data_IF_518459962891
#
_entry.id   IF_518459962891
#
_cell.length_a   1.000
_cell.length_b   1.000
_cell.length_c   1.000
_cell.angle_alpha   90.00
_cell.angle_beta   90.00
_cell.angle_gamma   90.00
#
_symmetry.space_group_name_H-M   'P 1'
#
loop_
_entity.id
_entity.type
_entity.pdbx_description
1 polymer ?
#
# COMPACT_ATOMS: atom_id res chain seq x y z
N UNK A 1 19.34 -22.52 54.08
CA UNK A 1 19.62 -22.62 52.97
C UNK A 1 17.99 -23.17 52.62
N UNK A 2 17.37 -22.29 52.18
CA UNK A 2 15.49 -22.56 51.18
C UNK A 2 14.55 -21.52 51.19
N UNK A 3 15.18 -20.54 50.20
CA UNK A 3 13.89 -19.45 49.41
C UNK A 3 14.54 -18.83 48.74
N UNK A 4 14.29 -19.89 47.12
CA UNK A 4 14.60 -19.39 45.86
C UNK A 4 13.59 -19.57 44.81
N UNK A 5 12.50 -20.68 45.10
CA UNK A 5 11.89 -21.18 44.15
C UNK A 5 10.12 -20.35 44.01
N UNK A 6 9.99 -19.66 44.19
CA UNK A 6 8.44 -18.52 44.09
C UNK A 6 8.71 -17.57 43.15
N UNK A 7 9.60 -17.02 42.41
CA UNK A 7 9.41 -15.87 40.98
C UNK A 7 9.76 -16.71 40.09
N UNK A 8 10.01 -18.13 39.52
CA UNK A 8 10.51 -19.10 38.77
C UNK A 8 8.83 -18.77 37.59
N UNK A 9 8.03 -19.01 38.40
CA UNK A 9 6.28 -19.50 37.65
C UNK A 9 6.07 -18.33 37.39
N UNK A 10 5.80 -17.28 37.91
CA UNK A 10 5.16 -15.79 37.67
C UNK A 10 6.12 -15.22 36.31
N UNK A 11 7.71 -15.44 36.27
CA UNK A 11 8.45 -15.12 34.69
C UNK A 11 8.09 -15.98 33.53
N UNK A 12 7.92 -17.53 34.22
CA UNK A 12 7.62 -18.29 32.94
C UNK A 12 6.49 -18.24 32.20
N UNK A 13 5.66 -17.90 33.32
CA UNK A 13 3.60 -17.64 32.85
C UNK A 13 4.03 -16.32 31.59
N UNK A 14 4.17 -15.44 31.93
CA UNK A 14 4.28 -13.98 31.67
C UNK A 14 5.31 -14.09 30.94
N UNK A 15 6.27 -15.17 30.31
CA UNK A 15 7.19 -15.15 29.22
C UNK A 15 6.35 -15.62 27.70
N UNK A 16 5.75 -16.83 28.24
CA UNK A 16 4.83 -18.05 27.21
C UNK A 16 3.91 -16.61 26.82
N UNK A 17 3.17 -15.99 28.06
CA UNK A 17 2.00 -15.53 27.45
C UNK A 17 2.31 -14.03 26.30
N UNK A 18 3.69 -13.40 26.40
CA UNK A 18 3.75 -12.50 25.67
C UNK A 18 4.66 -12.37 24.32
N UNK A 19 5.46 -13.90 24.64
CA UNK A 19 5.61 -14.90 23.37
C UNK A 19 4.36 -15.07 22.62
N UNK A 20 3.18 -15.56 23.46
CA UNK A 20 1.93 -15.95 22.17
C UNK A 20 1.42 -14.47 21.61
N UNK A 21 1.76 -13.48 22.64
CA UNK A 21 1.08 -12.22 21.86
C UNK A 21 2.12 -11.54 20.45
N UNK A 22 3.12 -11.73 20.58
CA UNK A 22 4.22 -12.10 19.82
C UNK A 22 3.94 -12.59 18.67
N UNK A 23 3.85 -13.83 18.62
CA UNK A 23 3.64 -14.38 17.49
C UNK A 23 2.22 -14.61 17.04
N UNK A 24 1.01 -14.30 17.58
CA UNK A 24 -0.37 -13.81 16.84
C UNK A 24 0.06 -12.62 16.05
N UNK A 25 0.55 -11.85 16.91
CA UNK A 25 1.00 -10.21 15.93
C UNK A 25 1.76 -10.57 14.94
N UNK A 26 3.20 -11.03 14.80
CA UNK A 26 2.89 -11.43 13.87
C UNK A 26 2.56 -12.56 12.41
N UNK A 27 1.97 -12.94 12.82
CA UNK A 27 0.87 -14.18 12.27
C UNK A 27 -0.31 -13.33 12.06
N UNK A 28 -0.59 -11.96 12.31
CA UNK A 28 -1.49 -11.43 11.76
C UNK A 28 -0.98 -10.60 10.68
N UNK A 29 0.22 -9.72 11.54
CA UNK A 29 1.17 -8.77 10.14
C UNK A 29 1.35 -9.47 8.61
N UNK A 30 1.56 -10.89 8.37
CA UNK A 30 2.10 -11.63 7.60
C UNK A 30 0.94 -12.49 7.34
N UNK A 31 -0.45 -12.17 7.62
CA UNK A 31 -1.22 -13.20 6.85
C UNK A 31 -1.72 -13.20 5.43
N UNK A 32 -1.75 -14.39 4.55
CA UNK A 32 -2.23 -13.90 3.20
C UNK A 32 -3.18 -13.80 3.23
N UNK A 33 -3.07 -12.96 1.92
CA UNK A 33 -4.40 -12.11 1.34
C UNK A 33 -5.61 -13.28 1.45
N UNK A 34 -6.50 -11.95 1.92
CA UNK A 34 -7.52 -12.82 2.62
C UNK A 34 -8.88 -11.54 1.64
N UNK A 35 -10.08 -12.12 1.41
CA UNK A 35 -11.14 -11.90 0.65
C UNK A 35 -11.67 -10.31 1.48
N UNK A 36 -11.79 -9.48 0.41
CA UNK A 36 -12.47 -8.05 0.78
C UNK A 36 -13.52 -8.80 2.21
N UNK A 37 -13.78 -7.39 3.01
CA UNK A 37 -14.48 -7.13 3.59
C UNK A 37 -15.47 -6.72 3.44
N UNK A 38 -16.78 -6.89 3.27
CA UNK A 38 -18.25 -6.07 3.43
C UNK A 38 -18.42 -5.57 4.29
N UNK A 39 -18.03 -5.06 5.32
CA UNK A 39 -18.82 -4.48 6.43
C UNK A 39 -19.89 -3.02 6.18
N UNK A 40 -19.84 -2.23 5.16
CA UNK A 40 -20.61 -1.43 4.89
C UNK A 40 -22.15 -1.99 4.41
N UNK A 41 -23.06 -1.40 5.22
CA UNK A 41 -24.78 -1.91 4.62
C UNK A 41 -24.99 -0.51 3.87
N UNK A 42 -25.36 -0.27 2.05
CA UNK A 42 -26.26 0.24 1.97
C UNK A 42 -27.28 1.06 2.86
N UNK A 43 -27.41 1.95 2.96
CA UNK A 43 -29.04 2.38 4.06
C UNK A 43 -30.33 2.77 3.21
N UNK A 44 -29.82 3.26 1.54
CA UNK A 44 -31.00 3.86 0.94
C UNK A 44 -30.00 4.18 -0.63
N UNK A 45 -30.82 4.32 -1.31
CA UNK A 45 -30.32 4.73 -2.77
C UNK A 45 -31.25 6.11 -2.85
N UNK A 46 -31.17 7.63 -3.13
CA UNK A 46 -31.73 8.65 -3.44
C UNK A 46 -31.61 9.27 -5.30
N UNK A 47 -32.70 8.41 -5.97
CA UNK A 47 -33.15 8.65 -7.47
C UNK A 47 -33.51 9.64 -8.01
N UNK A 48 -33.72 10.14 -6.90
CA UNK A 48 -34.85 11.75 -7.26
C UNK A 48 -33.55 13.21 -7.72
N UNK A 49 -32.63 12.97 -8.07
CA UNK A 49 -31.64 13.74 -9.01
C UNK A 49 -31.29 13.24 -10.34
N UNK A 50 -30.53 13.99 -10.85
CA UNK A 50 -29.83 13.45 -12.06
C UNK A 50 -28.71 12.47 -12.33
N UNK A 51 -28.33 11.98 -10.68
CA UNK A 51 -27.62 11.35 -10.50
C UNK A 51 -28.08 10.23 -9.16
N UNK A 52 -27.65 9.44 -9.03
CA UNK A 52 -28.40 8.48 -7.74
C UNK A 52 -27.34 8.80 -6.62
N UNK A 53 -27.59 8.99 -5.36
CA UNK A 53 -26.66 9.24 -4.09
C UNK A 53 -26.87 8.13 -3.37
N UNK A 54 -25.75 7.39 -3.04
CA UNK A 54 -26.13 6.60 -2.11
C UNK A 54 -25.84 6.94 -0.43
N UNK A 55 -26.68 6.91 0.29
CA UNK A 55 -26.61 6.79 1.71
C UNK A 55 -26.08 5.67 2.21
N UNK A 56 -24.84 6.00 3.41
CA UNK A 56 -24.25 5.27 4.09
C UNK A 56 -24.09 5.82 5.57
N UNK A 57 -24.10 5.06 6.50
CA UNK A 57 -23.73 5.46 7.71
C UNK A 57 -22.56 5.90 7.68
N UNK A 58 -22.84 7.28 8.92
CA UNK A 58 -21.92 8.17 8.86
C UNK A 58 -20.55 7.76 9.89
N UNK A 59 -19.41 7.29 9.21
CA UNK A 59 -18.00 7.43 9.74
C UNK A 59 -17.15 8.24 9.65
N UNK A 60 -15.82 8.01 9.85
CA UNK A 60 -15.11 8.99 9.63
C UNK A 60 -14.43 9.03 8.29
N UNK A 61 -14.57 7.45 7.54
CA UNK A 61 -14.02 7.34 6.37
C UNK A 61 -14.89 7.88 5.26
N UNK A 62 -16.16 7.25 5.35
CA UNK A 62 -17.71 8.13 4.94
C UNK A 62 -17.86 9.22 4.30
N UNK A 63 -17.50 10.01 5.26
CA UNK A 63 -17.95 11.53 6.11
C UNK A 63 -16.42 12.24 5.50
N UNK A 64 -15.47 11.29 5.16
CA UNK A 64 -14.50 12.28 4.05
C UNK A 64 -14.67 12.55 2.73
N UNK A 65 -14.59 13.47 2.56
CA UNK A 65 -14.26 14.37 0.84
C UNK A 65 -13.55 13.67 0.19
N UNK A 66 -13.69 13.64 -1.03
CA UNK A 66 -12.80 12.75 -1.98
C UNK A 66 -13.28 11.82 -2.76
N UNK A 67 -12.24 11.47 -3.87
CA UNK A 67 -12.85 10.49 -4.53
C UNK A 67 -13.01 8.85 -4.37
N UNK A 68 -13.55 8.09 -3.90
CA UNK A 68 -13.80 6.81 -3.39
C UNK A 68 -14.88 6.05 -4.22
N UNK A 69 -14.66 4.98 -3.78
CA UNK A 69 -15.56 3.80 -4.74
C UNK A 69 -15.83 2.86 -3.50
N UNK A 70 -17.44 2.63 -3.72
CA UNK A 70 -17.99 1.15 -3.05
C UNK A 70 -17.84 -0.03 -3.88
N UNK A 71 -17.02 -1.45 -3.14
CA UNK A 71 -17.17 -2.28 -3.82
C UNK A 71 -18.14 -2.77 -3.41
N UNK A 72 -19.00 -3.42 -3.99
CA UNK A 72 -20.33 -4.50 -3.41
C UNK A 72 -19.60 -5.76 -3.86
N UNK A 73 -20.29 -6.29 -3.00
CA UNK A 73 -20.49 -7.89 -2.20
C UNK A 73 -20.56 -8.70 -3.59
N UNK A 74 -21.53 -8.11 -4.29
CA UNK A 74 -21.91 -8.90 -5.79
C UNK A 74 -20.85 -8.16 -7.09
N UNK A 75 -19.72 -7.90 -6.81
CA UNK A 75 -18.53 -7.57 -7.76
C UNK A 75 -18.71 -5.89 -8.05
N UNK A 76 -19.77 -5.50 -7.84
CA UNK A 76 -20.08 -3.86 -8.90
C UNK A 76 -19.41 -2.85 -8.02
N UNK A 77 -18.71 -1.82 -8.99
CA UNK A 77 -17.58 -1.14 -8.79
C UNK A 77 -18.47 0.53 -9.03
N UNK A 78 -18.71 1.00 -7.58
CA UNK A 78 -19.52 2.17 -7.92
C UNK A 78 -18.72 3.22 -7.22
N UNK A 79 -18.12 4.33 -8.54
CA UNK A 79 -17.57 5.52 -7.88
C UNK A 79 -18.27 6.35 -7.58
N UNK A 80 -17.90 7.41 -6.44
CA UNK A 80 -18.27 7.90 -5.90
C UNK A 80 -17.94 9.75 -5.72
N UNK A 81 -18.66 10.83 -5.83
CA UNK A 81 -17.92 11.96 -6.00
C UNK A 81 -17.55 12.53 -4.54
N UNK A 82 -16.64 13.44 -5.02
CA UNK A 82 -15.95 14.03 -4.19
C UNK A 82 -16.89 14.68 -3.39
N UNK A 83 -18.18 15.33 -2.86
CA UNK A 83 -18.48 15.82 -2.12
C UNK A 83 -19.38 14.99 -1.11
N UNK A 84 -19.61 15.19 -0.13
CA UNK A 84 -20.32 14.85 1.23
C UNK A 84 -21.75 15.11 1.21
N UNK A 85 -22.68 14.79 1.18
CA UNK A 85 -23.89 15.45 1.34
C UNK A 85 -24.22 15.07 3.06
N UNK A 86 -24.80 15.81 3.60
CA UNK A 86 -25.38 16.07 5.38
C UNK A 86 -26.55 14.89 5.11
N UNK A 87 -27.07 13.86 5.58
CA UNK A 87 -28.35 13.38 5.82
C UNK A 87 -28.60 13.03 7.27
N UNK A 88 -28.45 14.32 7.93
CA UNK A 88 -28.83 14.03 9.59
C UNK A 88 -27.08 13.70 10.77
N UNK A 89 -27.39 13.39 11.73
CA UNK A 89 -26.51 13.33 12.26
C UNK A 89 -26.04 11.65 12.43
N UNK A 90 -26.48 10.80 11.71
CA UNK A 90 -26.00 9.37 11.87
C UNK A 90 -26.01 8.97 10.09
N UNK A 91 -25.98 9.52 8.93
CA UNK A 91 -25.97 9.45 7.57
C UNK A 91 -25.15 10.29 6.88
N UNK A 92 -24.63 10.15 5.67
CA UNK A 92 -23.95 10.81 4.61
C UNK A 92 -24.28 10.60 3.51
N UNK A 93 -25.30 11.49 2.60
CA UNK A 93 -24.95 10.80 1.36
C UNK A 93 -23.89 11.15 -0.08
N UNK A 94 -23.66 10.44 -0.60
CA UNK A 94 -22.42 10.10 -2.19
C UNK A 94 -22.86 10.39 -3.22
N UNK A 95 -22.77 10.77 -3.87
CA UNK A 95 -23.29 10.76 -5.30
C UNK A 95 -22.30 10.02 -5.86
N UNK A 96 -22.90 8.87 -6.88
CA UNK A 96 -22.68 7.95 -7.96
C UNK A 96 -21.84 8.87 -9.04
N UNK A 97 -20.89 8.79 -9.45
CA UNK A 97 -20.42 8.78 -10.76
C UNK A 97 -20.02 8.14 -11.76
N UNK A 98 -19.88 8.36 -13.28
CA UNK A 98 -20.39 7.59 -14.24
C UNK A 98 -21.55 6.81 -14.37
N UNK A 99 -21.00 5.87 -15.29
CA UNK A 99 -22.24 4.67 -15.11
C UNK A 99 -22.47 3.64 -14.03
N UNK A 100 -23.58 3.47 -13.38
CA UNK A 100 -23.90 3.06 -12.18
C UNK A 100 -23.61 1.57 -12.55
N UNK A 101 -22.94 0.86 -12.27
CA UNK A 101 -23.24 -1.08 -13.01
C UNK A 101 -24.84 -1.08 -12.40
N UNK A 102 -25.01 -1.80 -12.66
CA UNK A 102 -26.48 -2.31 -11.97
C UNK A 102 -26.68 -2.76 -11.06
N UNK A 103 -28.04 -2.10 -10.28
CA UNK A 103 -28.81 -2.55 -9.01
C UNK A 103 -27.53 -2.14 -7.79
N UNK A 104 -27.56 -0.97 -7.29
CA UNK A 104 -27.51 -0.22 -6.48
C UNK A 104 -28.83 -0.03 -5.55
N UNK A 105 -29.07 -1.27 -4.39
CA UNK A 105 -30.03 -1.00 -3.49
C UNK A 105 -29.59 -1.27 -2.20
N UNK A 106 -30.93 -0.39 -1.75
CA UNK A 106 -30.34 -0.70 -0.42
C UNK A 106 -30.82 -2.10 0.42
N UNK A 107 -29.85 -2.04 1.65
CA UNK A 107 -29.40 -3.45 2.22
C UNK A 107 -28.43 -4.03 1.75
N UNK A 108 -27.89 -3.75 0.38
CA UNK A 108 -26.14 -4.07 -0.30
C UNK A 108 -25.31 -4.03 0.41
N UNK A 109 -24.24 -5.03 0.49
CA UNK A 109 -23.25 -5.08 1.57
C UNK A 109 -22.25 -4.51 0.64
N UNK A 110 -21.32 -3.59 1.11
CA UNK A 110 -20.20 -3.45 0.45
C UNK A 110 -19.00 -2.61 0.94
N UNK A 111 -17.66 -2.82 0.87
CA UNK A 111 -16.55 -2.43 1.07
C UNK A 111 -16.18 -1.25 0.72
N UNK A 112 -16.09 -0.28 1.44
CA UNK A 112 -15.37 1.31 1.13
C UNK A 112 -13.68 1.31 0.64
N UNK A 113 -12.97 1.81 -0.12
CA UNK A 113 -12.17 1.57 -1.21
C UNK A 113 -11.75 2.94 -1.91
N UNK A 114 -10.08 3.14 -1.27
CA UNK A 114 -9.60 4.66 -2.29
C UNK A 114 -8.73 3.87 -3.78
N UNK A 115 -8.98 2.47 -3.62
CA UNK A 115 -8.62 1.94 -5.19
C UNK A 115 -9.55 2.39 -6.14
N UNK A 116 -9.68 3.40 -6.85
CA UNK A 116 -10.67 4.00 -7.46
C UNK A 116 -10.96 3.86 -8.68
N UNK A 117 -9.72 3.06 -9.47
CA UNK A 117 -9.78 2.38 -10.94
C UNK A 117 -9.88 0.54 -10.85
N UNK A 118 -11.00 0.15 -11.35
CA UNK A 118 -10.96 -1.39 -11.53
C UNK A 118 -9.47 -2.10 -12.11
N UNK A 119 -9.71 -1.41 -13.39
CA UNK A 119 -9.21 -1.95 -14.81
C UNK A 119 -7.81 -0.91 -15.24
N UNK A 120 -7.17 -1.34 -16.36
CA UNK A 120 -6.44 -0.17 -17.16
C UNK A 120 -7.50 0.62 -18.01
N UNK A 121 -8.06 -0.16 -18.61
CA UNK A 121 -9.75 0.62 -19.44
C UNK A 121 -10.65 1.83 -18.63
N UNK A 122 -11.03 0.92 -17.44
CA UNK A 122 -11.76 1.84 -16.21
C UNK A 122 -10.52 3.37 -16.24
N UNK A 123 -9.73 3.24 -16.45
CA UNK A 123 -8.69 4.66 -15.72
C UNK A 123 -8.27 5.35 -17.37
N UNK A 124 -9.01 4.56 -18.40
CA UNK A 124 -8.68 5.59 -19.86
C UNK A 124 -7.66 4.61 -20.34
N UNK A 125 -6.73 3.68 -19.91
CA UNK A 125 -5.36 3.52 -20.31
C UNK A 125 -5.47 2.26 -21.32
N UNK A 126 -4.92 2.17 -21.83
CA UNK A 126 -4.31 0.81 -22.76
C UNK A 126 -3.41 0.17 -22.51
N UNK A 127 -3.87 -0.79 -22.23
CA UNK A 127 -2.82 -2.15 -21.71
C UNK A 127 -2.49 -3.47 -22.28
N UNK A 128 -1.05 -3.67 -22.05
CA UNK A 128 -0.82 -5.35 -22.34
C UNK A 128 -0.48 -6.32 -21.30
N UNK A 129 -1.14 -6.88 -21.02
CA UNK A 129 -0.77 -8.28 -20.19
C UNK A 129 0.40 -9.14 -20.03
N UNK A 130 1.55 -9.07 -19.40
CA UNK A 130 2.66 -9.61 -19.92
C UNK A 130 3.05 -9.97 -18.22
N UNK A 131 3.86 -11.42 -18.48
CA UNK A 131 4.45 -11.76 -17.40
C UNK A 131 5.95 -11.54 -17.20
N UNK A 132 5.88 -11.35 -15.86
CA UNK A 132 7.01 -11.02 -15.31
C UNK A 132 8.36 -12.24 -14.66
N UNK A 133 8.78 -12.93 -15.40
CA UNK A 133 9.26 -14.12 -15.13
C UNK A 133 10.56 -14.34 -13.21
N UNK A 134 9.88 -14.18 -12.35
CA UNK A 134 10.31 -14.22 -11.54
C UNK A 134 11.17 -15.66 -11.03
N UNK A 135 11.82 -15.44 -9.47
CA UNK A 135 12.84 -16.40 -9.17
C UNK A 135 11.55 -17.47 -8.81
N UNK A 136 10.44 -17.31 -8.19
CA UNK A 136 9.42 -18.15 -7.98
C UNK A 136 8.22 -18.51 -8.81
N UNK A 137 8.24 -18.32 -10.14
CA UNK A 137 7.41 -18.34 -10.66
C UNK A 137 6.82 -17.16 -11.71
N UNK A 138 6.34 -17.32 -12.59
CA UNK A 138 5.45 -16.23 -13.77
C UNK A 138 4.88 -15.33 -13.08
N UNK A 139 5.30 -14.07 -13.06
CA UNK A 139 4.01 -13.11 -12.23
C UNK A 139 3.56 -12.18 -12.86
N UNK A 140 2.46 -12.07 -13.43
CA UNK A 140 0.83 -11.37 -14.20
C UNK A 140 1.65 -9.50 -14.00
N UNK A 141 1.53 -8.71 -15.02
CA UNK A 141 1.72 -7.75 -14.90
C UNK A 141 1.38 -7.13 -16.08
N UNK A 142 0.85 -5.59 -15.69
CA UNK A 142 0.09 -4.61 -17.32
C UNK A 142 1.31 -3.69 -17.24
N UNK A 143 1.43 -3.88 -19.22
CA UNK A 143 2.34 -2.83 -19.85
C UNK A 143 1.56 -2.35 -20.15
N UNK A 144 1.80 -0.64 -19.80
CA UNK A 144 0.66 0.47 -20.13
C UNK A 144 1.55 1.50 -21.12
N UNK A 145 1.67 1.68 -22.35
CA UNK A 145 2.40 2.21 -23.21
C UNK A 145 2.11 3.85 -22.97
N UNK A 146 2.72 5.06 -22.82
CA UNK A 146 2.73 6.68 -22.51
C UNK A 146 1.63 6.90 -23.51
N UNK A 147 1.29 8.23 -23.11
CA UNK A 147 0.63 8.60 -24.29
C UNK A 147 1.44 9.50 -24.88
N UNK A 148 1.49 9.55 -25.84
CA UNK A 148 2.15 10.06 -26.86
C UNK A 148 4.15 9.66 -27.51
N UNK A 149 4.88 10.59 -27.27
CA UNK A 149 5.99 10.24 -27.67
C UNK A 149 6.74 9.07 -26.50
N UNK A 150 7.31 7.63 -26.01
CA UNK A 150 7.63 7.38 -25.39
C UNK A 150 8.74 7.50 -24.83
N UNK A 151 9.22 8.02 -23.61
CA UNK A 151 10.34 8.22 -22.85
C UNK A 151 11.08 7.07 -22.59
N UNK A 152 12.93 7.07 -22.82
CA UNK A 152 13.63 6.06 -22.55
C UNK A 152 13.62 5.84 -20.89
N UNK A 153 12.63 6.47 -20.06
CA UNK A 153 12.29 6.31 -18.61
C UNK A 153 11.11 5.53 -18.86
N UNK A 154 10.94 3.91 -17.84
CA UNK A 154 9.66 3.50 -17.45
C UNK A 154 9.68 3.83 -15.72
N UNK A 155 8.28 3.48 -15.56
CA UNK A 155 7.62 3.71 -14.44
C UNK A 155 7.00 2.30 -13.49
N UNK A 156 7.35 2.12 -12.71
CA UNK A 156 7.32 0.56 -11.79
C UNK A 156 6.82 0.74 -10.87
N UNK A 157 5.12 0.42 -10.97
CA UNK A 157 4.25 0.15 -9.92
C UNK A 157 4.03 -0.82 -8.90
N UNK A 158 4.15 -0.61 -7.44
CA UNK A 158 4.79 -1.01 -6.90
C UNK A 158 3.37 -1.50 -5.59
N UNK A 159 2.07 -2.36 -5.60
CA UNK A 159 1.21 -1.63 -4.72
C UNK A 159 1.42 -2.05 -3.59
N UNK A 160 0.97 -2.16 -2.09
CA UNK A 160 1.16 -2.36 -0.43
C UNK A 160 0.08 -4.11 -0.14
N UNK A 161 0.71 -4.55 0.80
CA UNK A 161 0.43 -5.42 1.63
C UNK A 161 -1.23 -5.85 1.37
N UNK A 162 -1.56 -6.61 0.77
CA UNK A 162 -3.02 -7.05 0.68
C UNK A 162 -3.76 -6.06 -0.42
N UNK A 163 -3.19 -5.12 -0.90
CA UNK A 163 -3.49 -4.16 -1.85
C UNK A 163 -3.76 -5.73 -3.08
N UNK A 164 -4.39 -4.77 -4.29
CA UNK A 164 -4.12 -5.68 -5.81
C UNK A 164 -3.35 -4.48 -6.84
N UNK A 165 -2.81 -4.63 -7.84
CA UNK A 165 -2.27 -4.15 -8.57
C UNK A 165 -2.97 -3.09 -9.12
N UNK A 166 -4.33 -2.89 -9.32
CA UNK A 166 -5.27 -1.54 -9.71
C UNK A 166 -5.01 -0.38 -8.77
N UNK A 167 -4.75 -0.85 -7.47
CA UNK A 167 -4.32 0.36 -6.50
C UNK A 167 -3.43 1.69 -6.92
N UNK A 168 -2.53 1.11 -7.96
CA UNK A 168 -1.65 1.87 -8.58
C UNK A 168 -2.16 2.59 -9.85
N UNK A 169 -3.20 2.43 -10.55
CA UNK A 169 -3.43 3.02 -11.69
C UNK A 169 -3.59 4.57 -11.72
N UNK A 170 -4.02 4.97 -10.55
CA UNK A 170 -3.86 6.50 -9.92
C UNK A 170 -2.84 6.92 -10.66
N UNK A 171 -1.55 6.44 -10.07
CA UNK A 171 -0.32 6.86 -10.52
C UNK A 171 0.19 6.40 -11.60
N UNK A 172 -0.39 5.83 -12.25
CA UNK A 172 0.03 5.23 -13.88
C UNK A 172 -0.26 5.99 -14.90
N UNK A 173 -1.57 6.99 -14.58
CA UNK A 173 -2.23 7.83 -15.08
C UNK A 173 -1.12 9.16 -15.65
N UNK A 174 -0.77 9.21 -14.24
CA UNK A 174 -0.03 10.82 -14.60
C UNK A 174 1.40 10.13 -15.09
N UNK A 175 2.09 9.12 -14.87
CA UNK A 175 2.99 8.62 -15.60
C UNK A 175 2.99 8.05 -17.15
N UNK A 176 1.56 7.90 -17.81
CA UNK A 176 1.09 7.79 -19.06
C UNK A 176 1.08 9.32 -19.69
N UNK A 177 0.62 10.04 -19.07
CA UNK A 177 0.41 11.78 -19.49
C UNK A 177 1.91 12.06 -19.60
N UNK A 178 2.69 11.89 -19.11
CA UNK A 178 4.33 12.52 -19.28
C UNK A 178 5.30 11.73 -20.15
N UNK A 179 4.84 10.49 -20.87
CA UNK A 179 5.32 9.95 -21.67
C UNK A 179 6.78 8.57 -21.16
N UNK A 180 5.73 8.06 -19.75
CA UNK A 180 6.41 7.39 -18.70
C UNK A 180 5.74 5.69 -19.80
N UNK A 181 6.19 4.87 -20.24
CA UNK A 181 6.18 3.29 -20.48
C UNK A 181 5.83 3.07 -18.46
N UNK A 182 4.79 2.25 -17.96
CA UNK A 182 4.01 2.03 -17.17
C UNK A 182 4.54 0.29 -16.96
N UNK A 183 4.89 -0.45 -16.12
CA UNK A 183 5.08 -1.54 -15.70
C UNK A 183 4.03 -1.30 -14.41
N UNK A 184 2.90 -1.93 -14.14
CA UNK A 184 2.20 -2.92 -13.02
C UNK A 184 2.27 -3.74 -12.87
N UNK A 185 3.04 -4.29 -11.62
CA UNK A 185 3.51 -5.61 -11.60
C UNK A 185 2.58 -5.96 -10.26
N UNK A 186 2.93 -7.73 -10.20
CA UNK A 186 2.46 -8.36 -9.05
C UNK A 186 3.64 -8.86 -8.50
N UNK A 187 3.82 -9.31 -7.62
CA UNK A 187 4.64 -10.19 -6.44
C UNK A 187 4.44 -11.58 -5.67
N UNK A 188 5.41 -12.26 -5.57
CA UNK A 188 4.66 -13.21 -4.69
C UNK A 188 3.90 -13.57 -3.73
N UNK A 189 2.61 -13.94 -3.41
CA UNK A 189 2.01 -14.15 -2.18
C UNK A 189 1.08 -12.88 -2.21
N UNK A 190 1.05 -12.21 -2.90
CA UNK A 190 -0.11 -11.00 -2.76
C UNK A 190 -1.60 -11.00 -3.61
N UNK A 191 -2.07 -12.37 -3.91
CA UNK A 191 -3.27 -12.78 -4.47
C UNK A 191 -2.91 -12.84 -5.95
N UNK A 192 -2.45 -12.29 -6.58
CA UNK A 192 -2.47 -12.35 -7.84
C UNK A 192 -1.49 -12.48 -8.69
N UNK A 193 -0.16 -12.36 -8.10
CA UNK A 193 1.01 -13.07 -8.10
C UNK A 193 1.73 -14.59 -8.33
N UNK A 194 2.50 -15.26 -7.91
CA UNK A 194 2.57 -16.58 -7.66
C UNK A 194 2.60 -16.66 -6.26
N UNK A 195 1.77 -17.88 -5.86
CA UNK A 195 1.57 -18.60 -4.40
C UNK A 195 2.95 -19.14 -4.07
N UNK A 196 3.87 -18.74 -2.94
CA UNK A 196 4.59 -19.50 -2.34
C UNK A 196 4.58 -20.37 -0.91
N UNK A 197 5.17 -21.33 -0.89
CA UNK A 197 4.80 -21.61 0.42
C UNK A 197 3.18 -21.53 1.57
N UNK A 198 3.27 -21.07 2.31
CA UNK A 198 2.11 -20.75 2.69
C UNK A 198 1.26 -19.70 2.83
N UNK A 199 1.58 -19.01 1.47
CA UNK A 199 1.20 -17.55 1.43
C UNK A 199 1.11 -16.56 2.06
N UNK A 200 2.14 -16.40 2.66
CA UNK A 200 2.10 -15.46 3.37
C UNK A 200 3.20 -14.17 3.03
N UNK A 201 3.14 -12.81 3.19
CA UNK A 201 3.98 -11.74 3.06
C UNK A 201 4.81 -11.62 4.13
N UNK A 202 6.47 -11.81 3.50
CA UNK A 202 7.77 -11.61 3.95
C UNK A 202 7.28 -9.83 3.95
N UNK A 203 6.72 -9.53 3.88
CA UNK A 203 6.91 -7.61 3.88
C UNK A 203 7.89 -6.84 3.43
N UNK A 204 7.87 -7.37 2.24
CA UNK A 204 8.88 -7.14 1.59
C UNK A 204 10.37 -7.44 1.15
N UNK A 205 10.57 -7.74 2.32
CA UNK A 205 11.75 -8.61 2.06
C UNK A 205 12.11 -9.59 1.07
N UNK A 206 11.32 -10.59 0.45
CA UNK A 206 11.50 -11.53 -0.42
C UNK A 206 10.54 -11.17 -1.88
N UNK A 207 9.62 -10.27 -1.20
CA UNK A 207 9.02 -9.83 -2.76
C UNK A 207 9.67 -8.57 -3.52
N UNK A 208 10.89 -8.31 -3.03
CA UNK A 208 12.06 -6.92 -3.59
C UNK A 208 12.91 -7.86 -4.61
N UNK A 209 12.66 -9.25 -4.39
CA UNK A 209 13.56 -10.25 -6.06
C UNK A 209 12.80 -10.39 -7.18
N UNK A 210 11.02 -10.10 -6.92
CA UNK A 210 9.88 -10.26 -7.98
C UNK A 210 10.56 -8.84 -8.29
N UNK A 211 10.23 -8.09 -7.78
CA UNK A 211 9.96 -6.19 -8.42
C UNK A 211 11.63 -6.10 -9.14
N UNK A 212 12.65 -6.72 -8.32
CA UNK A 212 14.16 -6.55 -9.11
C UNK A 212 14.14 -7.31 -10.96
N UNK A 213 12.80 -8.25 -10.74
CA UNK A 213 12.63 -9.00 -12.12
C UNK A 213 12.30 -7.84 -12.55
N UNK A 214 11.09 -7.47 -12.55
CA UNK A 214 10.38 -6.54 -13.65
C UNK A 214 11.38 -5.45 -13.95
N UNK A 215 12.13 -5.13 -12.83
CA UNK A 215 13.28 -3.42 -13.37
C UNK A 215 13.99 -4.48 -14.63
N UNK A 216 14.83 -5.61 -14.02
CA UNK A 216 15.24 -6.22 -15.53
C UNK A 216 14.40 -6.20 -16.68
N UNK A 217 12.85 -6.31 -16.63
CA UNK A 217 12.49 -7.06 -17.87
C UNK A 217 12.22 -5.58 -18.43
N UNK A 218 12.28 -4.45 -17.93
CA UNK A 218 11.95 -3.23 -18.17
C UNK A 218 13.42 -2.55 -19.06
N UNK A 219 14.32 -3.47 -18.55
CA UNK A 219 15.61 -2.51 -19.03
C UNK A 219 15.76 -3.63 -20.44
N UNK A 220 15.84 -4.59 -20.37
CA UNK A 220 15.90 -6.14 -21.98
C UNK A 220 14.53 -5.16 -22.18
N UNK A 221 13.31 -4.53 -22.25
CA UNK A 221 12.61 -3.87 -23.44
C UNK A 221 12.90 -2.43 -23.13
N UNK A 222 13.66 -2.21 -22.94
CA UNK A 222 14.57 -0.68 -23.80
C UNK A 222 14.61 0.80 -23.16
N UNK A 223 14.08 0.32 -21.37
CA UNK A 223 14.49 0.93 -20.43
C UNK A 223 15.80 1.79 -20.08
N UNK A 224 15.74 3.03 -20.52
CA UNK A 224 17.34 3.27 -19.80
C UNK A 224 17.60 3.63 -18.23
N UNK A 225 16.42 4.06 -17.75
CA UNK A 225 16.08 4.00 -16.49
C UNK A 225 14.93 3.84 -16.15
N UNK A 226 14.71 3.56 -14.58
CA UNK A 226 13.55 3.75 -14.22
C UNK A 226 12.95 4.62 -12.73
N UNK A 227 11.56 4.78 -12.96
CA UNK A 227 11.57 5.20 -11.33
C UNK A 227 10.06 4.44 -10.62
N UNK A 228 10.59 4.10 -9.42
CA UNK A 228 9.55 3.39 -8.92
C UNK A 228 8.31 4.19 -8.17
N UNK A 229 7.61 3.59 -8.32
CA UNK A 229 6.23 3.98 -8.18
C UNK A 229 5.96 2.86 -6.72
N UNK A 230 5.69 3.46 -5.41
CA UNK A 230 5.61 2.65 -4.41
C UNK A 230 4.41 2.96 -3.39
N UNK A 231 2.82 1.96 -3.34
CA UNK A 231 2.58 2.53 -1.84
C UNK A 231 2.64 1.86 -1.15
N UNK A 232 2.51 1.82 0.38
CA UNK A 232 2.58 1.48 1.03
C UNK A 232 3.93 0.36 1.32
N UNK A 233 3.68 -0.84 1.59
CA UNK A 233 4.28 -1.77 1.62
C UNK A 233 5.17 -1.76 0.44
N UNK A 234 4.65 -1.43 -0.89
CA UNK A 234 5.36 -1.19 -2.20
C UNK A 234 6.31 -0.03 -1.94
N UNK A 235 6.53 0.97 -1.45
CA UNK A 235 7.47 1.81 -1.35
C UNK A 235 8.76 1.35 -0.02
N UNK A 236 8.04 0.47 1.12
CA UNK A 236 9.24 -0.66 1.32
C UNK A 236 10.22 -1.18 0.43
N UNK A 237 9.05 -1.96 -0.60
CA UNK A 237 10.12 -2.52 -1.50
C UNK A 237 10.76 -1.67 -2.49
N UNK A 238 10.35 -0.39 -3.09
CA UNK A 238 11.03 0.30 -4.02
C UNK A 238 12.17 1.19 -2.90
N UNK A 239 12.35 1.29 -2.00
CA UNK A 239 13.45 1.96 -1.14
C UNK A 239 14.48 0.77 -1.72
N UNK A 240 14.16 -0.36 -0.72
CA UNK A 240 15.63 -1.85 -0.83
C UNK A 240 16.06 -1.40 -2.71
N UNK A 241 15.12 -0.95 -3.54
CA UNK A 241 15.46 -1.61 -4.75
C UNK A 241 16.31 -0.52 -5.20
N UNK A 242 16.08 1.06 -4.74
CA UNK A 242 16.92 2.14 -4.73
C UNK A 242 18.39 1.72 -4.44
N UNK A 243 18.58 0.82 -3.12
CA UNK A 243 19.56 0.72 -2.32
C UNK A 243 20.37 -0.44 -3.09
N UNK A 244 19.98 -1.13 -4.09
CA UNK A 244 20.55 -1.99 -4.97
C UNK A 244 21.50 -1.91 -5.58
N UNK A 245 22.21 -2.41 -5.20
CA UNK A 245 23.76 -2.01 -6.41
C UNK A 245 23.75 -2.81 -7.56
N UNK A 246 23.08 -3.91 -7.93
CA UNK A 246 22.48 -4.27 -8.93
C UNK A 246 21.38 -3.02 -9.81
N UNK A 247 21.12 -2.18 -9.19
CA UNK A 247 19.93 -1.36 -9.72
C UNK A 247 20.57 0.10 -9.85
N UNK A 248 21.92 0.15 -9.38
CA UNK A 248 21.60 1.96 -8.39
C UNK A 248 21.96 3.08 -9.85
N UNK A 249 22.18 2.24 -10.54
CA UNK A 249 22.70 3.03 -12.32
C UNK A 249 21.43 2.90 -12.97
N UNK A 250 20.20 2.26 -12.82
CA UNK A 250 19.14 2.52 -13.25
C UNK A 250 17.85 3.18 -13.04
N UNK A 251 17.95 2.78 -11.51
CA UNK A 251 16.66 3.69 -10.87
C UNK A 251 16.94 5.37 -10.36
N UNK A 252 16.34 5.98 -11.09
CA UNK A 252 16.45 7.65 -11.11
C UNK A 252 15.74 7.93 -10.06
N UNK A 253 14.62 7.38 -9.91
CA UNK A 253 13.97 8.19 -9.03
C UNK A 253 12.46 7.71 -7.75
N UNK A 254 12.00 8.19 -6.95
CA UNK A 254 11.03 7.35 -6.19
C UNK A 254 9.80 7.83 -5.72
N UNK A 255 8.73 7.82 -6.11
CA UNK A 255 7.64 8.31 -5.84
C UNK A 255 6.56 7.60 -4.46
N UNK A 256 6.51 7.76 -3.86
CA UNK A 256 5.85 6.98 -2.78
C UNK A 256 5.10 7.83 -1.83
N UNK A 257 3.79 6.76 -2.31
CA UNK A 257 2.11 7.31 -1.35
C UNK A 257 2.50 6.81 0.24
N UNK A 258 2.13 7.02 0.96
CA UNK A 258 2.27 6.98 2.32
C UNK A 258 3.04 5.08 2.66
N UNK A 259 4.63 5.34 2.78
CA UNK A 259 5.22 4.53 2.28
C UNK A 259 5.25 3.86 4.05
N UNK A 260 5.63 2.92 3.99
CA UNK A 260 6.33 1.88 4.95
C UNK A 260 7.62 2.16 5.41
N UNK A 261 8.09 3.20 6.37
CA UNK A 261 9.78 3.67 6.41
C UNK A 261 10.13 2.81 7.49
N UNK A 262 9.76 1.86 8.28
CA UNK A 262 9.81 1.30 9.65
C UNK A 262 8.94 0.38 10.25
N UNK A 263 9.04 -1.02 9.59
CA UNK A 263 8.38 -1.89 10.20
C UNK A 263 7.94 -2.31 11.69
N UNK A 264 8.59 -1.69 12.86
CA UNK A 264 9.01 -1.61 13.86
C UNK A 264 8.02 -0.86 14.44
N UNK A 265 8.29 0.47 13.93
CA UNK A 265 7.48 1.94 14.18
C UNK A 265 5.73 1.34 13.57
N UNK A 266 5.64 1.20 12.63
CA UNK A 266 4.66 0.66 12.06
C UNK A 266 3.50 -0.30 12.95
N UNK A 267 4.22 -1.45 13.31
CA UNK A 267 3.79 -2.33 14.39
C UNK A 267 3.52 -2.03 15.31
N UNK A 268 3.91 -0.83 16.43
CA UNK A 268 3.72 -0.34 17.52
C UNK A 268 2.33 0.77 17.55
N UNK A 269 2.54 1.51 16.06
CA UNK A 269 1.03 2.57 15.74
C UNK A 269 0.10 1.31 15.41
N UNK A 270 -0.29 0.41 14.99
CA UNK A 270 -0.96 -0.53 14.46
C UNK A 270 -1.54 -1.52 15.96
N UNK A 271 -0.57 -1.66 16.89
CA UNK A 271 -1.12 -2.26 18.33
C UNK A 271 -1.64 -0.87 19.16
N UNK A 272 -1.18 0.35 19.02
CA UNK A 272 -1.51 1.52 19.73
C UNK A 272 -2.93 1.85 18.89
N UNK A 273 -3.29 1.68 18.09
CA UNK A 273 -4.69 1.57 17.24
C UNK A 273 -5.89 0.62 17.37
N UNK A 274 -4.82 -1.00 17.69
CA UNK A 274 -5.88 -2.06 18.03
C UNK A 274 -6.09 -1.35 19.64
N UNK A 275 -6.02 -1.04 20.37
CA UNK A 275 -6.18 -0.96 21.91
C UNK A 275 -4.94 -1.35 22.50
N UNK A 276 -3.76 -1.59 22.27
CA UNK A 276 -2.69 -2.70 22.71
C UNK A 276 -1.70 -1.37 23.07
N UNK A 277 -0.84 -1.40 24.02
CA UNK A 277 -0.02 -0.87 24.54
C UNK A 277 0.77 -0.94 22.76
N UNK A 278 1.74 0.31 22.61
CA UNK A 278 2.69 0.41 21.43
C UNK A 278 3.80 -0.46 21.86
N UNK A 279 4.31 -0.64 22.52
CA UNK A 279 5.71 -1.63 23.42
C UNK A 279 5.63 -3.14 22.41
N UNK A 280 4.00 -3.28 22.67
CA UNK A 280 3.46 -4.87 22.00
C UNK A 280 3.86 -5.03 20.80
N UNK A 281 3.80 -4.08 19.59
CA UNK A 281 4.91 -4.20 18.38
C UNK A 281 6.25 -4.78 18.57
N UNK A 282 7.05 -4.22 19.51
CA UNK A 282 7.85 -4.89 19.34
C UNK A 282 8.28 -6.92 19.70
N UNK A 283 7.11 -6.97 20.20
CA UNK A 283 7.11 -8.67 20.41
C UNK A 283 7.15 -9.46 19.26
N UNK A 284 6.71 -9.04 17.92
CA UNK A 284 6.37 -10.01 16.88
C UNK A 284 7.56 -9.78 16.22
N UNK A 285 9.21 -9.10 16.22
CA UNK A 285 10.19 -8.96 16.24
C UNK A 285 11.14 -10.09 16.02
N UNK A 286 11.60 -10.76 17.40
CA UNK A 286 12.02 -12.03 17.52
C UNK A 286 10.98 -13.36 16.31
N UNK A 287 10.23 -13.30 15.86
CA UNK A 287 9.16 -13.79 15.56
C UNK A 287 9.31 -14.02 13.92
N UNK A 288 9.71 -12.37 13.44
CA UNK A 288 10.49 -11.97 12.27
C UNK A 288 12.07 -12.27 11.89
N UNK A 289 12.52 -12.28 12.32
CA UNK A 289 14.30 -12.02 12.42
C UNK A 289 14.81 -13.54 12.46
N UNK A 290 14.29 -14.40 13.90
CA UNK A 290 14.99 -15.54 13.98
C UNK A 290 14.38 -16.73 13.41
N UNK A 291 15.81 -17.83 12.39
CA UNK A 291 15.10 -18.55 11.52
C UNK A 291 14.27 -19.50 12.53
N UNK A 292 14.76 -20.35 13.86
CA UNK A 292 13.75 -21.25 14.11
C UNK A 292 12.48 -20.32 14.68
N UNK A 293 12.22 -19.32 14.75
CA UNK A 293 10.69 -18.89 15.33
C UNK A 293 10.21 -18.81 14.04
N UNK A 294 10.34 -17.97 12.53
CA UNK A 294 10.03 -17.63 11.56
C UNK A 294 9.21 -18.65 10.91
N UNK A 295 9.81 -20.01 11.32
CA UNK A 295 8.87 -21.68 10.64
C UNK A 295 7.40 -21.83 11.15
N UNK A 296 7.47 -21.25 12.65
CA UNK A 296 6.36 -21.21 13.61
C UNK A 296 5.55 -20.14 12.92
N UNK A 297 5.69 -18.43 12.38
CA UNK A 297 5.31 -18.11 11.61
C UNK A 297 4.14 -18.49 10.52
N UNK A 298 5.05 -19.18 9.75
CA UNK A 298 4.93 -19.87 8.68
C UNK A 298 5.98 -19.31 7.41
N UNK A 299 7.02 -18.55 7.56
CA UNK A 299 7.45 -18.06 6.76
C UNK A 299 8.31 -18.77 6.24
N UNK A 300 9.41 -18.51 4.46
CA UNK A 300 10.10 -19.64 4.31
C UNK A 300 11.47 -18.74 4.80
N UNK A 301 11.63 -17.26 4.81
CA UNK A 301 12.56 -16.53 5.04
C UNK A 301 12.43 -15.50 6.45
N UNK A 302 13.87 -15.12 6.91
CA UNK A 302 13.61 -13.97 7.71
C UNK A 302 13.64 -12.97 6.98
N UNK A 303 12.52 -12.01 8.02
CA UNK A 303 12.23 -10.51 7.55
C UNK A 303 13.07 -9.79 8.47
N UNK A 304 14.29 -8.94 8.07
CA UNK A 304 15.12 -8.47 8.87
C UNK A 304 14.82 -7.04 9.17
N UNK A 305 13.82 -7.19 9.99
CA UNK A 305 13.15 -5.64 10.02
C UNK A 305 13.57 -4.33 10.01
N UNK A 306 14.90 -4.27 10.40
CA UNK A 306 16.12 -3.75 10.80
C UNK A 306 16.79 -2.98 9.37
N UNK A 307 16.65 -3.74 8.06
CA UNK A 307 16.73 -3.09 7.00
C UNK A 307 16.09 -2.01 6.94
N UNK A 308 14.53 -2.41 7.23
CA UNK A 308 13.63 -1.53 7.08
C UNK A 308 13.71 -0.47 7.56
N UNK A 309 14.79 -0.07 8.52
CA UNK A 309 14.34 1.53 9.46
C UNK A 309 14.70 2.47 8.29
N UNK A 310 14.46 3.03 7.42
CA UNK A 310 15.16 4.43 6.57
C UNK A 310 15.57 5.77 7.38
N UNK A 311 14.72 5.67 8.49
CA UNK A 311 15.32 6.50 9.54
C UNK A 311 16.96 6.40 10.05
N UNK A 312 17.38 4.92 10.59
CA UNK A 312 18.36 5.14 10.82
C UNK A 312 19.34 4.64 9.69
N UNK A 313 18.97 4.49 8.35
CA UNK A 313 19.79 4.71 7.12
C UNK A 313 19.85 5.74 6.35
N UNK A 314 19.19 6.89 6.49
CA UNK A 314 18.72 8.13 5.88
C UNK A 314 19.71 8.48 5.40
N UNK A 315 20.90 7.82 5.18
CA UNK A 315 22.29 8.45 4.71
C UNK A 315 22.88 7.49 3.10
N UNK A 316 21.70 6.20 3.21
CA UNK A 316 21.71 5.91 2.11
C UNK A 316 20.82 5.99 0.65
N UNK A 317 19.53 6.86 1.27
CA UNK A 317 18.92 7.52 0.32
C UNK A 317 19.25 8.52 -0.42
N UNK A 318 20.29 8.17 -1.53
CA UNK A 318 20.60 9.26 -2.66
C UNK A 318 19.81 9.72 -3.81
N UNK A 319 18.60 8.32 -4.15
CA UNK A 319 17.86 8.98 -5.08
C UNK A 319 16.54 9.71 -4.69
N UNK A 320 16.51 10.63 -5.58
CA UNK A 320 15.62 11.88 -5.60
C UNK A 320 14.05 10.91 -4.92
N UNK A 321 13.53 11.48 -3.96
CA UNK A 321 12.54 10.67 -3.53
C UNK A 321 11.31 12.03 -3.28
N UNK A 322 10.14 11.43 -3.79
CA UNK A 322 8.71 12.22 -3.60
C UNK A 322 8.05 11.11 -2.91
N UNK A 323 7.72 11.88 -1.63
CA UNK A 323 6.43 11.27 -0.39
C UNK A 323 5.71 11.84 -0.79
N UNK A 324 4.51 11.20 -0.78
CA UNK A 324 2.75 11.77 -0.37
C UNK A 324 2.07 11.00 0.92
N UNK A 325 1.96 11.62 1.43
CA UNK A 325 1.61 10.70 3.12
C UNK A 325 -0.02 12.11 3.53
N UNK A 326 -0.80 11.04 3.42
CA UNK A 326 -1.77 11.56 4.64
C UNK A 326 -1.03 11.59 6.06
N UNK A 327 -1.50 13.09 6.93
CA UNK A 327 -1.26 13.57 7.73
C UNK A 327 -1.87 12.73 8.89
N UNK A 328 -3.20 12.06 8.97
CA UNK A 328 -4.05 11.13 9.26
C UNK A 328 -4.18 10.20 8.90
N UNK A 329 -2.79 9.05 8.45
CA UNK A 329 -2.13 8.24 8.15
C UNK A 329 -2.69 6.80 9.70
N UNK A 330 -3.39 6.08 9.44
CA UNK A 330 -3.81 5.10 11.12
C UNK A 330 -2.87 4.16 10.90
N UNK A 331 -1.93 3.81 9.80
CA UNK A 331 -1.63 2.29 9.58
C UNK A 331 0.51 2.77 9.46
N UNK A 332 0.62 3.37 8.87
CA UNK A 332 2.04 4.32 8.11
C UNK A 332 2.42 5.72 9.57
N UNK A 333 2.93 5.74 10.24
CA UNK A 333 3.37 6.89 11.72
C UNK A 333 4.01 7.80 10.51
N UNK A 334 2.83 9.25 9.53
CA UNK A 334 3.60 10.47 9.08
C UNK A 334 4.40 11.07 9.38
N UNK A 335 5.02 10.98 10.88
CA UNK A 335 6.19 11.60 11.24
C UNK A 335 7.16 10.84 11.11
N UNK A 336 7.08 9.38 10.44
CA UNK A 336 9.00 8.73 9.98
C UNK A 336 8.87 9.56 8.50
N UNK A 337 7.79 10.28 7.67
CA UNK A 337 8.12 10.61 6.21
C UNK A 337 8.77 12.22 6.65
N UNK A 338 8.17 13.07 7.33
CA UNK A 338 8.35 14.25 8.25
C UNK A 338 10.16 14.24 8.55
N UNK A 339 10.32 13.36 9.53
CA UNK A 339 11.64 12.85 10.04
C UNK A 339 12.86 12.72 8.73
N UNK A 340 12.61 11.81 8.25
CA UNK A 340 12.92 11.82 6.61
C UNK A 340 13.48 12.74 5.71
N UNK A 341 12.25 13.14 5.35
CA UNK A 341 12.25 14.76 4.63
C UNK A 341 13.42 16.10 5.69
N UNK A 342 13.49 16.03 6.66
CA UNK A 342 14.37 16.74 7.54
C UNK A 342 15.92 16.65 7.50
N UNK A 343 15.69 14.99 7.16
CA UNK A 343 17.61 14.33 8.07
C UNK A 343 17.78 14.06 6.39
N UNK A 344 17.29 14.09 4.87
CA UNK A 344 17.75 14.27 3.69
C UNK A 344 17.00 15.52 2.77
N UNK A 345 16.53 16.41 2.96
CA UNK A 345 15.94 17.84 2.83
C UNK A 345 16.77 17.64 1.35
N UNK A 346 17.95 17.52 0.53
CA UNK A 346 18.54 17.47 -0.66
C UNK A 346 18.01 16.59 -1.37
N UNK A 347 17.57 15.28 -1.02
CA UNK A 347 16.84 13.84 -1.70
C UNK A 347 15.31 13.87 -1.70
N UNK A 348 14.76 14.32 -0.74
CA UNK A 348 13.69 13.91 -0.03
C UNK A 348 12.57 14.81 0.00
N UNK A 349 11.69 14.66 -1.35
CA UNK A 349 10.29 16.08 -1.12
C UNK A 349 9.25 15.65 -0.26
N UNK A 350 8.70 15.82 0.74
CA UNK A 350 7.56 15.47 1.34
C UNK A 350 6.42 16.61 1.25
N UNK A 351 4.85 15.82 0.77
CA UNK A 351 3.81 16.59 0.72
C UNK A 351 2.50 15.96 1.29
N UNK A 352 2.17 16.43 1.98
CA UNK A 352 1.59 16.32 3.48
C UNK A 352 -0.22 16.73 2.52
N UNK A 353 -1.06 15.39 3.04
CA UNK A 353 -2.34 15.64 2.73
C UNK A 353 -3.11 15.22 4.36
N UNK A 354 -4.43 15.73 4.13
CA UNK A 354 -5.25 15.89 4.82
C UNK A 354 -6.14 14.27 4.69
N UNK A 355 -5.55 13.11 4.80
CA UNK A 355 -5.86 11.81 4.08
C UNK A 355 -5.40 10.73 5.33
N UNK A 356 -6.07 9.88 5.49
CA UNK A 356 -5.86 8.22 5.77
C UNK A 356 -4.84 7.79 4.80
N UNK A 357 -4.48 6.64 5.26
CA UNK A 357 -3.03 5.53 4.29
C UNK A 357 -3.48 4.96 2.67
N UNK A 358 -2.70 5.63 2.32
CA UNK A 358 -2.89 5.76 0.44
C UNK A 358 -3.80 6.10 0.02
N UNK A 359 -4.76 7.47 0.94
CA UNK A 359 -5.79 7.87 0.36
C UNK A 359 -5.53 9.54 -0.03
N UNK A 360 -3.88 9.63 -0.16
CA UNK A 360 -3.36 11.01 -0.38
C UNK A 360 -4.16 11.40 -1.72
N UNK A 361 -4.37 10.61 -3.02
CA UNK A 361 -5.32 10.96 -4.34
C UNK A 361 -6.59 10.93 -4.08
N UNK A 362 -7.02 10.19 -2.94
CA UNK A 362 -8.80 10.46 -3.09
C UNK A 362 -8.92 12.13 -2.44
N UNK A 363 -8.04 11.94 -1.65
CA UNK A 363 -8.44 13.60 -0.56
C UNK A 363 -8.35 14.47 -1.45
N UNK A 364 -6.90 14.38 -2.22
CA UNK A 364 -6.98 15.51 -3.45
C UNK A 364 -6.25 15.53 -4.40
N UNK A 365 -7.33 15.05 -5.80
CA UNK A 365 -7.20 13.91 -7.08
C UNK A 365 -5.83 15.42 -7.77
N UNK A 366 -6.63 16.62 -7.54
CA UNK A 366 -5.98 17.54 -8.64
C UNK A 366 -4.63 17.67 -7.80
N UNK A 367 -4.40 18.14 -6.95
CA UNK A 367 -3.61 18.77 -5.80
C UNK A 367 -2.13 17.02 -6.18
N UNK A 368 -2.72 15.96 -5.79
CA UNK A 368 -1.64 14.76 -5.68
C UNK A 368 -1.25 14.72 -7.08
N UNK A 369 -2.23 14.79 -8.64
CA UNK A 369 -1.70 14.91 -9.51
C UNK A 369 -0.60 15.91 -10.19
N UNK A 370 -1.10 17.42 -10.12
CA UNK A 370 -0.14 18.45 -10.17
C UNK A 370 1.02 18.41 -9.71
N UNK A 371 1.53 17.66 -8.17
CA UNK A 371 2.51 17.52 -7.69
C UNK A 371 3.42 16.24 -8.30
N UNK A 372 3.15 14.95 -8.73
CA UNK A 372 3.51 14.25 -9.15
C UNK A 372 4.23 14.73 -10.35
N UNK A 373 3.32 15.04 -11.43
CA UNK A 373 3.48 15.65 -12.92
C UNK A 373 4.50 16.27 -12.94
N UNK A 374 4.56 17.70 -11.69
CA UNK A 374 5.73 18.69 -11.87
C UNK A 374 7.02 17.78 -11.41
N UNK A 375 6.86 16.77 -10.42
CA UNK A 375 8.32 16.68 -9.78
C UNK A 375 9.10 15.54 -10.67
N UNK A 376 8.00 14.94 -11.82
CA UNK A 376 8.46 13.98 -12.94
C UNK A 376 9.31 14.37 -14.13
N UNK A 377 8.80 15.60 -13.93
CA UNK A 377 9.20 16.53 -15.17
C UNK A 377 10.53 17.72 -14.49
N UNK A 378 10.79 17.26 -13.26
CA UNK A 378 12.13 17.98 -12.77
C UNK A 378 13.92 16.62 -12.90
#
# INVERSE_FOLDING_TARGET
>A
MKAVWAFAGVVVGSGVALAGVGLTIARRLTAPVSGRRYDLTIRGVDNTGERPVVILDRAPATAAPGDYCLILENGGWIKLANDVENRGPNLVGREVVGESGPGLVAGQRASWSGIYFQTPADAGLQTTDVEIQTDVGPAPAWLIPPQGSPSTTWAIHIHGLGSTRAGTLRGVQVASEIGLTSLVVTYRNDGEGPRVGTGRSELGAAEVDDVRAAANYARENGARSVILFGWSMGGAIALQLANDPKLRDIVTGLVLDSPILDWVATLKANCARAGLPAWAGVLAVPWLNSQPLVRLVGLANRVDLRSFNWIARSHELIVPTLILHGALDTSSPFELSDRLSRLRPENVELQAFEADHTMSWNSNRERWRAITERWLKS
#
